data_IF_670053005065
#
_entry.id   IF_670053005065
#
_cell.length_a   1.000
_cell.length_b   1.000
_cell.length_c   1.000
_cell.angle_alpha   90.00
_cell.angle_beta   90.00
_cell.angle_gamma   90.00
#
_symmetry.space_group_name_H-M   'P 1'
#
loop_
_entity.id
_entity.type
_entity.pdbx_description
1 polymer ?
#
# COMPACT_ATOMS: atom_id res chain seq x y z
N UNK A 1 14.11 -2.25 -2.00
CA UNK A 1 15.21 -2.13 -1.63
C UNK A 1 15.03 -2.12 0.02
N UNK A 2 16.65 -2.26 0.68
CA UNK A 2 16.78 -2.44 1.99
C UNK A 2 16.38 -1.06 2.59
N UNK A 3 15.23 -0.90 3.79
CA UNK A 3 15.21 0.43 4.08
C UNK A 3 15.92 0.40 5.63
N UNK A 4 17.43 1.09 5.77
CA UNK A 4 18.15 1.24 6.72
C UNK A 4 16.70 1.42 7.93
N UNK A 5 15.65 2.47 7.80
CA UNK A 5 15.09 2.83 8.76
C UNK A 5 14.13 1.10 9.28
N UNK A 6 13.92 0.12 8.72
CA UNK A 6 13.66 -1.17 9.81
C UNK A 6 14.35 -2.04 10.34
N UNK A 7 15.86 -1.68 10.50
CA UNK A 7 16.50 -2.24 10.92
C UNK A 7 16.50 -2.24 12.50
N UNK A 8 16.25 -1.06 12.85
CA UNK A 8 15.96 -1.03 14.92
C UNK A 8 14.81 -1.41 15.11
N UNK A 9 13.71 -1.36 14.16
CA UNK A 9 12.16 -1.90 14.17
C UNK A 9 12.13 -3.80 14.18
N UNK A 10 13.07 -4.25 13.10
CA UNK A 10 13.34 -5.35 12.96
C UNK A 10 14.21 -5.97 14.18
N UNK A 11 15.30 -5.32 14.97
CA UNK A 11 16.39 -5.51 15.90
C UNK A 11 15.40 -5.94 17.10
N UNK A 12 14.26 -4.69 17.10
CA UNK A 12 13.29 -4.51 18.46
C UNK A 12 12.22 -6.21 18.62
N UNK A 13 11.83 -5.93 17.56
CA UNK A 13 10.40 -7.32 17.28
C UNK A 13 11.31 -8.15 17.37
N UNK A 14 12.67 -8.68 16.87
CA UNK A 14 13.22 -9.98 17.50
C UNK A 14 13.78 -10.16 18.76
N UNK A 15 13.72 -9.23 20.03
CA UNK A 15 13.56 -9.48 21.14
C UNK A 15 13.00 -10.76 21.87
N UNK A 16 11.95 -10.55 21.26
CA UNK A 16 10.92 -11.67 21.47
C UNK A 16 10.79 -13.13 20.95
N UNK A 17 11.32 -14.06 21.85
CA UNK A 17 11.55 -15.16 20.88
C UNK A 17 10.77 -16.01 19.89
N UNK A 18 9.12 -15.99 19.80
CA UNK A 18 8.68 -16.39 18.73
C UNK A 18 8.45 -15.49 17.54
N UNK A 19 9.00 -13.70 17.82
CA UNK A 19 9.00 -13.00 16.96
C UNK A 19 10.54 -13.52 16.44
N UNK A 20 11.54 -13.45 16.65
CA UNK A 20 12.67 -14.56 16.32
C UNK A 20 12.16 -15.85 15.31
N UNK A 21 11.64 -16.86 16.09
CA UNK A 21 11.44 -18.04 14.88
C UNK A 21 10.68 -17.82 14.19
N UNK A 22 9.63 -16.87 14.02
CA UNK A 22 8.77 -16.84 12.97
C UNK A 22 9.90 -15.81 11.73
N UNK A 23 10.35 -14.97 12.13
CA UNK A 23 11.22 -14.66 10.99
C UNK A 23 12.39 -15.33 10.52
N UNK A 24 12.89 -16.30 11.48
CA UNK A 24 14.14 -17.19 10.80
C UNK A 24 13.01 -18.14 9.61
N UNK A 25 11.65 -18.73 9.79
CA UNK A 25 10.81 -19.74 9.18
C UNK A 25 10.35 -18.69 7.97
N UNK A 26 9.94 -17.33 8.35
CA UNK A 26 9.48 -16.61 6.84
C UNK A 26 10.44 -15.22 6.43
N UNK A 27 11.19 -15.06 7.24
CA UNK A 27 12.02 -13.42 6.42
C UNK A 27 12.99 -14.15 5.30
N UNK A 28 13.18 -13.55 4.55
CA UNK A 28 14.05 -13.59 3.41
C UNK A 28 15.07 -14.23 4.12
N UNK A 29 16.19 -14.80 2.54
CA UNK A 29 17.47 -15.11 2.77
C UNK A 29 18.66 -13.70 3.41
N UNK A 30 18.13 -12.68 2.39
CA UNK A 30 19.01 -11.39 2.41
C UNK A 30 18.62 -11.05 4.11
N UNK A 31 17.19 -10.55 4.55
CA UNK A 31 17.09 -9.55 5.85
C UNK A 31 17.51 -10.84 6.82
N UNK A 32 17.36 -12.04 6.92
CA UNK A 32 18.37 -12.78 7.88
C UNK A 32 19.65 -12.92 8.23
N UNK A 33 20.21 -12.29 6.78
CA UNK A 33 21.56 -12.17 6.61
C UNK A 33 22.64 -10.56 7.25
N UNK A 34 21.38 -10.09 6.61
CA UNK A 34 21.81 -8.40 6.98
C UNK A 34 21.17 -7.71 7.76
N UNK A 35 19.87 -8.57 8.28
CA UNK A 35 18.87 -7.70 9.43
C UNK A 35 18.19 -6.69 9.25
N UNK A 36 18.05 -6.59 7.50
CA UNK A 36 17.54 -4.94 7.51
C UNK A 36 16.60 -5.94 6.16
N UNK A 37 15.29 -5.21 6.06
CA UNK A 37 14.23 -5.68 5.50
C UNK A 37 13.69 -4.28 4.01
N UNK A 38 13.24 -4.56 3.16
CA UNK A 38 12.57 -3.28 2.62
C UNK A 38 11.31 -3.20 3.36
N UNK A 39 10.75 -2.09 3.36
CA UNK A 39 9.30 -1.76 3.95
C UNK A 39 8.44 -2.63 3.74
N UNK A 40 8.05 -3.14 2.44
CA UNK A 40 6.76 -4.69 2.28
C UNK A 40 6.89 -5.69 2.60
N UNK A 41 8.54 -5.85 2.96
CA UNK A 41 8.90 -6.91 3.73
C UNK A 41 8.69 -7.23 5.23
N UNK A 42 9.03 -6.10 5.53
CA UNK A 42 8.84 -5.59 6.70
C UNK A 42 7.32 -5.50 7.55
N UNK A 43 6.16 -5.21 6.75
CA UNK A 43 5.27 -4.85 6.89
C UNK A 43 4.44 -6.20 7.14
N UNK A 44 5.04 -7.33 5.74
CA UNK A 44 4.25 -8.80 5.62
C UNK A 44 5.05 -9.44 7.22
N UNK A 45 5.92 -9.51 7.14
CA UNK A 45 6.54 -9.70 8.64
C UNK A 45 5.34 -9.89 9.93
N UNK A 46 5.88 -8.22 10.14
CA UNK A 46 5.17 -7.57 11.61
C UNK A 46 3.10 -7.82 11.70
N UNK A 47 2.47 -8.24 10.04
CA UNK A 47 1.14 -8.77 10.42
C UNK A 47 1.24 -10.09 10.21
N UNK A 48 2.27 -10.97 9.66
CA UNK A 48 2.26 -12.39 9.39
C UNK A 48 2.49 -12.68 11.33
N UNK A 49 3.84 -12.60 12.11
CA UNK A 49 4.12 -12.35 13.10
C UNK A 49 2.69 -12.20 14.18
N UNK A 50 1.65 -11.62 14.23
CA UNK A 50 0.78 -10.95 14.72
C UNK A 50 -0.65 -11.85 14.57
N UNK A 51 -0.68 -12.45 13.47
CA UNK A 51 -2.16 -13.04 12.48
C UNK A 51 -2.03 -14.35 12.68
N UNK A 52 -0.37 -14.93 11.78
CA UNK A 52 -0.30 -16.32 11.20
C UNK A 52 0.36 -17.12 12.72
N UNK A 53 1.09 -16.47 13.56
CA UNK A 53 2.18 -16.91 14.58
C UNK A 53 0.91 -17.14 15.62
N UNK A 54 0.72 -18.41 15.83
CA UNK A 54 -0.17 -18.99 16.90
C UNK A 54 0.38 -18.71 18.19
N UNK A 55 1.93 -18.43 18.68
CA UNK A 55 2.38 -18.16 19.61
C UNK A 55 2.40 -16.90 20.17
N UNK A 56 1.98 -15.72 19.16
CA UNK A 56 1.96 -14.05 19.52
C UNK A 56 0.20 -13.73 20.92
N UNK A 57 -0.54 -15.12 20.54
CA UNK A 57 -2.00 -14.72 21.68
C UNK A 57 -0.77 -15.03 23.04
N UNK A 58 0.08 -16.05 23.21
CA UNK A 58 0.65 -16.15 24.58
C UNK A 58 1.72 -15.55 24.65
N UNK A 59 2.07 -14.82 24.00
CA UNK A 59 3.57 -14.00 23.97
C UNK A 59 2.64 -12.60 24.67
N UNK A 60 1.53 -12.27 24.13
CA UNK A 60 0.97 -11.28 24.06
C UNK A 60 0.38 -11.46 26.22
N UNK A 61 -0.41 -12.32 26.02
CA UNK A 61 -0.81 -12.57 27.72
C UNK A 61 0.30 -12.60 28.66
N UNK A 62 1.29 -12.80 28.37
CA UNK A 62 2.50 -12.66 29.24
C UNK A 62 3.20 -11.51 29.51
N UNK A 63 3.13 -10.24 28.30
CA UNK A 63 3.20 -8.92 28.44
C UNK A 63 2.35 -8.06 29.49
N UNK A 64 3.23 -7.28 30.15
CA UNK A 64 2.71 -6.34 31.24
C UNK A 64 3.22 -5.41 31.16
N UNK A 65 2.57 -4.09 31.79
CA UNK A 65 2.88 -2.84 31.87
C UNK A 65 3.38 -2.30 30.87
N UNK A 66 4.61 -1.58 30.84
CA UNK A 66 5.19 -0.97 29.49
C UNK A 66 5.29 -1.65 28.37
N UNK A 67 5.75 -2.91 28.51
CA UNK A 67 5.76 -3.92 27.49
C UNK A 67 4.94 -4.06 26.79
N UNK A 68 3.49 -4.21 27.22
CA UNK A 68 2.29 -4.37 26.95
C UNK A 68 1.61 -3.36 26.19
N UNK A 69 1.73 -1.67 26.67
CA UNK A 69 1.79 -0.32 26.21
C UNK A 69 2.42 -0.55 24.73
N UNK A 70 3.39 -0.61 24.70
CA UNK A 70 4.42 -0.86 23.55
C UNK A 70 3.87 -1.66 23.15
N UNK A 71 3.54 -2.77 23.02
CA UNK A 71 3.33 -3.82 21.79
C UNK A 71 1.60 -2.98 21.16
N UNK A 72 0.68 -2.69 22.15
CA UNK A 72 -0.58 -1.98 21.96
C UNK A 72 -0.31 -0.66 20.92
N UNK A 73 0.20 -0.31 21.30
CA UNK A 73 1.21 1.19 20.51
C UNK A 73 1.48 0.64 18.91
N UNK A 74 2.09 -0.54 18.98
CA UNK A 74 2.97 -0.98 17.67
C UNK A 74 1.71 -1.78 16.84
N UNK A 75 0.43 -2.15 17.47
CA UNK A 75 -0.46 -2.82 17.12
C UNK A 75 -1.19 -1.87 16.47
N UNK A 76 -1.69 -0.56 16.77
CA UNK A 76 -1.88 0.39 16.57
C UNK A 76 -1.30 1.34 15.42
N UNK A 77 -0.52 1.03 15.51
CA UNK A 77 0.84 2.11 14.76
C UNK A 77 0.80 1.32 13.59
N UNK A 78 1.01 -0.09 13.54
CA UNK A 78 0.54 -0.82 11.96
C UNK A 78 -0.88 -0.75 11.48
N UNK A 79 -1.58 -0.63 12.00
CA UNK A 79 -3.22 -0.79 11.29
C UNK A 79 -3.26 0.59 10.76
N UNK A 80 -2.72 1.70 11.60
CA UNK A 80 -2.88 3.28 11.06
C UNK A 80 -2.29 3.27 9.78
N UNK A 81 -0.80 2.80 9.80
CA UNK A 81 -0.48 2.29 8.20
C UNK A 81 -0.69 1.22 6.78
N UNK A 82 -1.35 0.56 7.41
CA UNK A 82 -2.19 -0.26 6.35
C UNK A 82 -2.97 0.71 6.07
N UNK A 83 -3.78 1.33 6.97
CA UNK A 83 -5.14 1.80 6.27
C UNK A 83 -4.58 3.26 5.05
N UNK A 84 -3.66 3.75 5.72
CA UNK A 84 -2.86 4.92 4.86
C UNK A 84 -2.42 4.13 3.42
N UNK A 85 -2.02 3.03 3.48
CA UNK A 85 -1.78 2.32 2.10
C UNK A 85 -2.96 2.10 1.54
N UNK A 86 -4.14 1.72 2.22
CA UNK A 86 -5.29 1.59 1.04
C UNK A 86 -5.78 2.70 0.87
N UNK A 87 -5.46 3.88 1.66
CA UNK A 87 -6.38 5.44 1.22
C UNK A 87 -5.07 6.02 -0.20
N UNK A 88 -3.88 5.25 -0.25
CA UNK A 88 -3.07 5.64 -1.16
C UNK A 88 -3.19 4.70 -2.56
N UNK A 89 -3.89 3.54 -2.33
CA UNK A 89 -4.29 2.27 -3.38
C UNK A 89 -5.74 3.38 -3.99
N UNK A 90 -6.44 3.76 -3.49
CA UNK A 90 -7.69 4.14 -3.55
C UNK A 90 -7.73 5.26 -4.04
N UNK A 91 -6.30 6.18 -3.92
CA UNK A 91 -6.22 7.70 -4.45
C UNK A 91 -5.80 7.46 -5.88
N UNK A 92 -4.44 5.77 -6.05
CA UNK A 92 -3.88 5.61 -7.39
C UNK A 92 -4.83 5.57 -8.22
N UNK A 93 -6.13 4.46 -8.03
CA UNK A 93 -7.14 4.25 -8.20
C UNK A 93 -8.59 4.77 -8.90
N UNK A 94 -8.75 5.99 -8.48
CA UNK A 94 -8.91 6.81 -8.79
C UNK A 94 -8.70 7.93 -9.91
N UNK A 95 -7.20 7.96 -10.33
CA UNK A 95 -6.51 8.57 -10.97
C UNK A 95 -6.48 8.00 -12.64
N UNK A 96 -6.34 6.77 -12.08
CA UNK A 96 -6.55 5.96 -13.35
C UNK A 96 -8.19 5.63 -14.20
N UNK A 97 -9.09 5.77 -13.12
CA UNK A 97 -10.75 5.80 -13.46
C UNK A 97 -10.85 7.44 -13.97
N UNK A 98 -10.46 8.05 -13.54
CA UNK A 98 -10.21 9.45 -14.65
C UNK A 98 -9.33 9.91 -15.57
N UNK A 99 -8.17 8.92 -15.52
CA UNK A 99 -8.26 9.22 -16.88
C UNK A 99 -8.61 8.19 -18.38
N UNK A 100 -9.04 6.96 -17.40
CA UNK A 100 -10.26 6.37 -18.52
C UNK A 100 -11.57 6.85 -18.90
N UNK A 101 -11.56 7.76 -18.33
CA UNK A 101 -12.87 8.54 -18.55
C UNK A 101 -12.89 9.90 -19.49
N UNK A 102 -11.84 10.29 -19.56
CA UNK A 102 -11.35 11.15 -19.93
C UNK A 102 -10.88 10.80 -21.50
N UNK A 103 -10.08 9.77 -21.70
CA UNK A 103 -10.44 8.84 -22.89
C UNK A 103 -11.24 8.40 -23.43
N UNK A 104 -12.40 8.00 -22.79
CA UNK A 104 -13.66 7.63 -23.38
C UNK A 104 -14.09 8.94 -23.67
N UNK A 105 -14.58 10.28 -22.98
CA UNK A 105 -14.86 10.78 -23.63
C UNK A 105 -14.40 11.67 -25.02
N UNK A 106 -12.89 11.70 -24.88
CA UNK A 106 -12.26 11.88 -26.30
C UNK A 106 -12.80 11.25 -27.03
N UNK A 107 -12.72 9.53 -27.15
CA UNK A 107 -13.08 9.01 -28.40
C UNK A 107 -14.37 8.85 -28.45
N UNK A 108 -15.54 9.53 -27.91
CA UNK A 108 -16.87 9.77 -28.20
C UNK A 108 -16.95 11.48 -28.84
N UNK A 109 -16.61 11.91 -28.16
CA UNK A 109 -16.64 13.37 -28.29
C UNK A 109 -16.31 14.22 -29.66
N UNK A 110 -14.56 13.46 -29.62
CA UNK A 110 -13.58 14.38 -30.57
C UNK A 110 -14.30 14.21 -31.97
N UNK A 111 -15.14 12.76 -32.44
CA UNK A 111 -15.39 13.09 -33.70
C UNK A 111 -17.03 13.70 -34.05
N UNK A 112 -17.31 13.36 -33.22
CA UNK A 112 -19.04 14.26 -32.96
C UNK A 112 -18.67 16.31 -33.34
N UNK A 113 -17.82 16.34 -32.74
CA UNK A 113 -17.71 17.96 -32.74
C UNK A 113 -16.80 18.45 -34.27
N UNK A 114 -15.92 17.19 -34.56
CA UNK A 114 -15.03 17.55 -35.97
C UNK A 114 -16.42 17.65 -36.98
N UNK A 115 -17.72 16.28 -36.93
CA UNK A 115 -18.57 16.30 -37.84
C UNK A 115 -19.59 17.69 -37.60
N UNK A 116 -19.91 18.17 -36.49
CA UNK A 116 -20.62 19.17 -36.39
C UNK A 116 -19.81 19.95 -36.78
N UNK A 117 -18.78 20.86 -36.47
CA UNK A 117 -18.37 22.06 -36.98
C UNK A 117 -17.92 21.87 -38.87
N UNK A 118 -17.77 20.16 -39.30
CA UNK A 118 -18.11 20.27 -40.47
C UNK A 118 -19.32 20.46 -41.01
N UNK A 119 -20.31 20.31 -40.51
CA UNK A 119 -21.93 20.78 -40.93
C UNK A 119 -22.32 21.98 -40.45
N UNK A 120 -21.24 22.88 -39.83
CA UNK A 120 -21.88 24.16 -39.64
C UNK A 120 -20.94 25.10 -40.92
N UNK A 121 -19.10 24.69 -41.19
CA UNK A 121 -18.64 25.27 -42.25
C UNK A 121 -19.35 25.17 -43.38
N UNK A 122 -20.08 23.89 -43.77
CA UNK A 122 -20.58 23.60 -45.17
C UNK A 122 -22.29 24.65 -44.93
N UNK A 123 -23.06 24.84 -44.00
CA UNK A 123 -23.93 25.74 -44.13
C UNK A 123 -23.56 27.13 -44.33
N UNK A 124 -22.25 27.64 -43.54
CA UNK A 124 -22.25 28.92 -44.07
C UNK A 124 -21.67 29.47 -45.42
N UNK A 125 -21.11 28.60 -46.08
CA UNK A 125 -20.78 28.59 -47.30
C UNK A 125 -21.89 28.33 -48.31
N UNK A 126 -22.76 28.15 -48.19
CA UNK A 126 -24.10 27.62 -48.80
C UNK A 126 -24.82 28.95 -48.89
N UNK A 127 -25.09 30.03 -47.41
CA UNK A 127 -25.36 31.06 -47.31
C UNK A 127 -24.79 32.46 -48.06
N UNK A 128 -23.36 32.02 -48.41
CA UNK A 128 -22.47 33.18 -49.44
C UNK A 128 -22.60 33.24 -50.86
N UNK A 129 -23.27 32.21 -51.51
CA UNK A 129 -23.39 32.24 -52.97
C UNK A 129 -24.55 33.03 -53.31
#
# INVERSE_FOLDING_TARGET
QANPATQEALQEALQNPSAAEYFASTGSQQAQRTGVMSEREFEAFEVGRRYANTAYETDLQALSGDNLIRELVRVQSLGNWLQLGLKNDQRQANIIAGQQLALAADAKYVPQLQELGAKMSSGVTAHEN
#
